data_IF_858424792171
#
_entry.id   IF_858424792171
#
_cell.length_a   1.000
_cell.length_b   1.000
_cell.length_c   1.000
_cell.angle_alpha   90.00
_cell.angle_beta   90.00
_cell.angle_gamma   90.00
#
_symmetry.space_group_name_H-M   'P 1'
#
loop_
_entity.id
_entity.type
_entity.pdbx_description
1 polymer ?
#
# COMPACT_ATOMS: atom_id res chain seq x y z
N UNK A 1 43.40 -36.11 -49.75
CA UNK A 1 44.54 -36.37 -48.57
C UNK A 1 45.63 -35.58 -48.84
N UNK A 2 45.97 -35.03 -47.37
CA UNK A 2 45.62 -35.63 -46.11
C UNK A 2 45.53 -34.62 -45.18
N UNK A 3 45.09 -34.69 -43.93
CA UNK A 3 44.66 -33.47 -42.89
C UNK A 3 45.78 -34.05 -41.65
N UNK A 4 46.61 -33.21 -41.53
CA UNK A 4 46.70 -33.11 -40.13
C UNK A 4 46.58 -31.41 -39.21
N UNK A 5 45.68 -31.43 -38.34
CA UNK A 5 44.59 -31.73 -37.37
C UNK A 5 45.76 -30.99 -36.07
N UNK A 6 45.22 -29.92 -34.98
CA UNK A 6 44.67 -29.03 -34.06
C UNK A 6 44.42 -29.33 -32.74
N UNK A 7 46.48 -30.35 -32.08
CA UNK A 7 46.20 -30.42 -31.41
C UNK A 7 47.65 -30.24 -30.61
N UNK A 8 47.95 -29.36 -30.03
CA UNK A 8 49.38 -28.70 -29.16
C UNK A 8 49.79 -27.71 -29.37
N UNK A 9 49.41 -26.17 -28.62
CA UNK A 9 48.52 -25.96 -27.85
C UNK A 9 49.54 -26.27 -26.59
N UNK A 10 50.40 -25.03 -26.19
CA UNK A 10 50.80 -24.75 -24.55
C UNK A 10 52.54 -25.28 -24.99
N UNK A 11 53.68 -24.43 -24.67
CA UNK A 11 53.74 -23.87 -23.35
C UNK A 11 54.73 -22.63 -23.61
N UNK A 12 54.62 -21.90 -22.57
CA UNK A 12 55.92 -20.46 -22.39
C UNK A 12 55.96 -19.50 -23.09
N UNK A 13 56.02 -18.17 -23.37
CA UNK A 13 56.32 -17.15 -21.98
C UNK A 13 57.64 -17.15 -22.07
N UNK A 14 58.29 -16.50 -22.93
CA UNK A 14 59.21 -14.83 -22.07
C UNK A 14 59.84 -13.89 -22.85
N UNK A 15 59.33 -12.97 -22.99
CA UNK A 15 60.32 -11.55 -23.08
C UNK A 15 61.38 -10.72 -23.62
N UNK A 16 61.30 -9.75 -23.40
CA UNK A 16 62.97 -8.72 -23.72
C UNK A 16 62.95 -8.16 -25.09
N UNK A 17 63.24 -7.64 -25.72
CA UNK A 17 63.09 -5.65 -24.65
C UNK A 17 63.41 -4.55 -25.95
N UNK A 18 63.17 -3.52 -26.00
CA UNK A 18 63.26 -2.46 -26.28
C UNK A 18 63.73 -2.02 -27.82
N UNK A 19 63.14 -0.39 -28.12
CA UNK A 19 63.22 1.02 -28.44
C UNK A 19 61.81 1.94 -29.00
N UNK A 20 61.81 2.83 -27.49
CA UNK A 20 62.57 4.13 -27.82
C UNK A 20 63.06 4.46 -29.45
N UNK A 21 62.74 5.96 -29.68
CA UNK A 21 62.21 7.13 -29.19
C UNK A 21 62.28 8.12 -30.54
N UNK A 22 61.50 9.04 -30.41
CA UNK A 22 60.65 10.22 -30.02
C UNK A 22 59.71 11.07 -30.69
N UNK A 23 59.37 12.38 -30.57
CA UNK A 23 58.92 13.54 -30.84
C UNK A 23 57.70 14.19 -30.46
N UNK A 24 57.52 14.72 -29.15
CA UNK A 24 56.50 15.25 -29.42
C UNK A 24 56.85 16.93 -29.07
N UNK A 25 55.76 18.12 -29.29
CA UNK A 25 55.57 19.33 -29.02
C UNK A 25 54.49 20.23 -29.32
N UNK A 26 54.19 20.75 -28.25
CA UNK A 26 52.94 21.64 -27.98
C UNK A 26 53.20 22.85 -28.31
N UNK A 27 51.86 23.22 -28.86
CA UNK A 27 51.42 24.84 -28.89
C UNK A 27 49.59 25.18 -28.28
N UNK A 28 49.94 25.36 -27.21
CA UNK A 28 48.55 26.07 -26.37
C UNK A 28 48.30 26.89 -27.01
N UNK A 29 46.61 26.96 -26.09
CA UNK A 29 45.65 28.34 -25.92
C UNK A 29 44.50 28.59 -27.21
N UNK A 30 43.54 29.36 -27.10
CA UNK A 30 42.49 28.88 -25.66
C UNK A 30 40.84 29.23 -26.22
N UNK A 31 39.88 28.62 -25.91
CA UNK A 31 38.34 29.59 -26.12
C UNK A 31 37.98 28.76 -27.61
N UNK A 32 37.00 27.79 -27.25
CA UNK A 32 35.69 27.93 -26.71
C UNK A 32 34.42 26.48 -26.56
N UNK A 33 33.91 26.91 -25.19
CA UNK A 33 32.50 26.32 -25.42
C UNK A 33 31.81 25.00 -26.31
N UNK A 34 31.85 23.66 -25.96
CA UNK A 34 30.74 23.19 -25.14
C UNK A 34 30.93 22.13 -25.06
N UNK A 35 30.11 22.33 -23.37
CA UNK A 35 30.57 20.98 -22.34
C UNK A 35 29.37 20.09 -22.35
N UNK A 36 29.24 19.00 -23.28
CA UNK A 36 28.35 18.10 -23.03
C UNK A 36 29.05 16.86 -22.08
N UNK A 37 28.85 17.50 -20.76
CA UNK A 37 28.95 16.64 -20.15
C UNK A 37 28.36 15.45 -19.85
N UNK A 38 28.06 14.20 -19.66
CA UNK A 38 27.17 13.38 -19.97
C UNK A 38 26.74 13.09 -18.39
N UNK A 39 25.53 13.37 -18.25
CA UNK A 39 24.78 13.92 -17.02
C UNK A 39 24.80 12.00 -16.49
N UNK A 40 25.25 11.68 -15.22
CA UNK A 40 24.97 11.36 -14.75
C UNK A 40 23.69 11.42 -14.04
N UNK A 41 22.69 10.27 -14.09
CA UNK A 41 21.06 10.55 -13.75
C UNK A 41 21.49 10.71 -12.09
N UNK A 42 20.69 12.16 -11.93
CA UNK A 42 20.68 12.77 -10.35
C UNK A 42 19.72 11.66 -10.18
N UNK A 43 20.24 11.05 -8.97
CA UNK A 43 19.29 10.37 -7.66
C UNK A 43 18.17 11.47 -7.24
N UNK A 44 17.07 11.07 -8.41
CA UNK A 44 16.09 11.83 -7.85
C UNK A 44 15.58 12.06 -5.91
N UNK A 45 16.04 12.91 -5.08
CA UNK A 45 16.02 13.39 -4.01
C UNK A 45 14.82 13.61 -4.28
N UNK A 46 13.53 13.12 -4.25
CA UNK A 46 11.71 13.33 -3.98
C UNK A 46 11.98 14.21 -2.89
N UNK A 47 11.51 15.41 -3.17
CA UNK A 47 11.17 16.53 -2.81
C UNK A 47 9.61 16.23 -2.38
N UNK A 48 9.66 15.57 -0.95
CA UNK A 48 8.57 15.43 -0.32
C UNK A 48 7.71 16.41 0.13
N UNK A 49 8.60 18.21 0.36
CA UNK A 49 7.42 19.04 0.46
C UNK A 49 6.36 19.50 -0.81
N UNK A 50 6.94 19.13 -1.59
CA UNK A 50 5.87 19.59 -3.31
C UNK A 50 4.62 18.53 -2.87
N UNK A 51 4.34 17.36 -2.45
CA UNK A 51 3.30 16.69 -2.72
C UNK A 51 1.91 16.69 -1.32
N UNK A 52 1.62 18.01 -1.90
CA UNK A 52 0.67 19.01 -1.14
C UNK A 52 -1.07 18.26 -2.27
N UNK A 53 -1.59 17.06 -2.06
CA UNK A 53 -2.24 16.25 -3.38
C UNK A 53 -2.96 16.64 -4.66
N UNK A 54 -3.82 16.41 -5.34
CA UNK A 54 -4.22 16.85 -6.37
C UNK A 54 -4.89 18.34 -6.47
N UNK A 55 -4.59 19.78 -6.76
CA UNK A 55 -5.24 20.65 -7.18
C UNK A 55 -7.13 20.08 -7.50
N UNK A 56 -7.23 19.36 -8.57
CA UNK A 56 -8.45 19.14 -8.92
C UNK A 56 -8.53 17.76 -9.27
N UNK A 57 -9.67 17.42 -9.63
CA UNK A 57 -10.26 15.56 -9.79
C UNK A 57 -9.48 14.93 -10.62
N UNK A 58 -9.22 15.99 -11.58
CA UNK A 58 -8.50 15.41 -13.37
C UNK A 58 -7.09 15.49 -12.96
N UNK A 59 -6.62 15.57 -11.82
CA UNK A 59 -4.92 15.94 -11.49
C UNK A 59 -4.73 14.42 -10.54
N UNK A 60 -6.00 14.33 -10.00
CA UNK A 60 -6.15 12.72 -9.49
C UNK A 60 -6.81 11.68 -10.14
N UNK A 61 -7.29 12.12 -11.20
CA UNK A 61 -7.63 10.97 -12.42
C UNK A 61 -6.07 10.59 -13.40
N UNK A 62 -5.48 11.66 -13.71
CA UNK A 62 -4.40 11.61 -14.57
C UNK A 62 -2.75 10.72 -12.99
N UNK A 63 -3.09 10.95 -12.04
CA UNK A 63 -2.23 10.08 -10.94
C UNK A 63 -2.66 8.95 -11.45
N UNK A 64 -4.08 8.68 -10.89
CA UNK A 64 -4.51 7.54 -11.35
C UNK A 64 -4.37 6.79 -12.31
N UNK A 65 -4.24 7.27 -14.09
CA UNK A 65 -3.87 6.54 -15.15
C UNK A 65 -2.79 5.91 -15.23
N UNK A 66 -1.25 6.63 -14.72
CA UNK A 66 -0.36 6.71 -14.71
C UNK A 66 -0.08 4.79 -13.38
N UNK A 67 -0.35 5.52 -12.00
CA UNK A 67 -0.47 4.46 -10.98
C UNK A 67 -1.31 2.73 -11.77
N UNK A 68 -2.26 2.95 -12.24
CA UNK A 68 -2.93 1.58 -12.48
C UNK A 68 -2.34 0.84 -13.19
N UNK A 69 -1.61 1.20 -14.54
CA UNK A 69 -0.70 0.14 -15.21
C UNK A 69 0.39 -0.61 -14.10
N UNK A 70 0.77 -0.17 -13.35
CA UNK A 70 1.94 -0.73 -12.21
C UNK A 70 0.84 -1.81 -11.20
N UNK A 71 -0.26 -1.32 -10.59
CA UNK A 71 -1.04 -2.54 -9.98
C UNK A 71 -1.51 -3.25 -10.79
N UNK A 72 -2.72 -3.49 -12.23
CA UNK A 72 -3.18 -3.93 -12.85
C UNK A 72 -2.71 -4.42 -14.49
N UNK A 73 -2.06 -3.54 -14.59
CA UNK A 73 -1.21 -3.50 -16.23
C UNK A 73 -2.61 -3.03 -17.37
N UNK A 74 -2.95 -3.79 -18.21
CA UNK A 74 -3.57 -3.48 -19.11
C UNK A 74 -5.15 -4.06 -19.16
N UNK A 75 -5.57 -4.60 -18.10
CA UNK A 75 -6.82 -4.73 -17.65
C UNK A 75 -7.73 -3.68 -17.26
N UNK A 76 -8.89 -4.03 -18.36
CA UNK A 76 -10.03 -3.39 -18.16
C UNK A 76 -10.76 -2.95 -17.10
N UNK A 77 -10.91 -1.93 -16.28
CA UNK A 77 -11.68 -1.55 -14.76
C UNK A 77 -12.48 -1.22 -15.26
N UNK A 78 -13.80 -1.78 -15.09
CA UNK A 78 -15.41 -0.93 -15.17
C UNK A 78 -15.69 0.03 -14.18
N UNK A 79 -16.36 1.13 -14.44
CA UNK A 79 -17.19 1.96 -13.16
C UNK A 79 -18.56 1.55 -12.94
N UNK A 80 -18.68 0.63 -11.92
CA UNK A 80 -19.74 0.06 -11.54
C UNK A 80 -20.12 0.10 -10.44
N UNK A 81 -21.11 1.28 -9.74
CA UNK A 81 -21.00 1.29 -8.70
C UNK A 81 -21.92 0.37 -7.88
N UNK A 82 -22.98 -0.86 -8.45
CA UNK A 82 -23.98 -2.00 -8.27
C UNK A 82 -22.89 -3.22 -7.55
N UNK A 83 -21.74 -2.76 -8.26
CA UNK A 83 -20.55 -4.45 -7.33
C UNK A 83 -19.58 -4.16 -6.62
N UNK A 84 -19.11 -2.68 -6.34
CA UNK A 84 -18.42 -1.84 -5.64
C UNK A 84 -18.93 -0.50 -5.41
N UNK A 85 -19.23 -0.20 -4.56
CA UNK A 85 -19.50 1.15 -3.92
C UNK A 85 -18.31 1.90 -2.81
N UNK A 86 -18.06 3.09 -3.15
CA UNK A 86 -17.18 3.35 -2.13
C UNK A 86 -18.03 4.65 -1.31
N UNK A 87 -17.72 4.65 -0.39
CA UNK A 87 -18.39 6.00 0.62
C UNK A 87 -17.01 6.48 1.64
N UNK A 88 -17.08 7.83 1.51
CA UNK A 88 -16.26 8.84 2.41
C UNK A 88 -16.57 9.87 2.37
N UNK A 89 -16.48 10.72 3.68
CA UNK A 89 -16.80 12.13 3.62
C UNK A 89 -16.27 13.20 2.37
N UNK A 90 -16.59 13.99 1.88
CA UNK A 90 -16.96 14.47 0.77
C UNK A 90 -15.71 16.28 1.12
N UNK A 91 -14.76 16.14 2.78
CA UNK A 91 -13.96 16.40 2.86
C UNK A 91 -13.71 15.85 4.29
N UNK A 92 -12.95 15.47 4.44
CA UNK A 92 -11.50 15.19 5.88
C UNK A 92 -11.90 16.23 6.82
N UNK A 93 -12.65 16.02 8.23
CA UNK A 93 -12.55 16.70 9.33
C UNK A 93 -10.80 16.41 9.73
N UNK A 94 -10.76 15.21 9.73
CA UNK A 94 -8.84 14.56 10.29
C UNK A 94 -8.66 13.53 9.13
N UNK A 95 -7.16 14.40 8.43
CA UNK A 95 -6.93 13.91 7.60
C UNK A 95 -6.29 12.76 8.02
N UNK A 96 -5.70 12.30 9.12
CA UNK A 96 -5.38 11.14 9.36
C UNK A 96 -6.20 9.77 9.62
N UNK A 97 -7.56 10.29 9.99
CA UNK A 97 -8.63 9.70 10.42
C UNK A 97 -9.95 9.59 9.43
N UNK A 98 -9.37 9.53 8.11
CA UNK A 98 -10.94 9.49 7.17
C UNK A 98 -11.47 8.07 7.07
N UNK A 99 -12.79 8.29 7.59
CA UNK A 99 -13.43 6.74 7.46
C UNK A 99 -13.93 6.43 5.85
N UNK A 100 -13.82 5.30 5.51
CA UNK A 100 -14.16 4.56 4.42
C UNK A 100 -15.11 3.68 4.61
N UNK A 101 -15.91 3.45 3.67
CA UNK A 101 -17.09 2.32 4.01
C UNK A 101 -16.99 1.57 2.43
N UNK A 102 -16.93 0.38 2.51
CA UNK A 102 -16.58 -0.50 1.07
C UNK A 102 -17.82 -1.28 1.05
N UNK A 103 -19.67 -0.78 -0.17
CA UNK A 103 -20.21 -2.10 0.25
C UNK A 103 -20.01 -3.00 -0.99
N UNK A 104 -20.07 -4.40 -1.26
CA UNK A 104 -19.65 -5.25 -2.46
C UNK A 104 -21.04 -6.07 -2.44
N UNK A 105 -21.03 -6.22 -3.88
CA UNK A 105 -22.28 -7.24 -4.71
C UNK A 105 -21.41 -7.75 -5.21
N UNK A 106 -21.61 -9.47 -5.43
CA UNK A 106 -21.25 -9.93 -6.83
C UNK A 106 -21.84 -9.59 -7.82
N UNK A 107 -20.97 -9.24 -9.19
CA UNK A 107 -22.48 -9.32 -10.37
C UNK A 107 -23.02 -9.99 -11.05
N UNK A 108 -23.00 -11.33 -10.36
CA UNK A 108 -24.18 -12.43 -11.20
C UNK A 108 -24.24 -13.45 -9.59
N UNK A 109 -24.78 -14.53 -9.73
CA UNK A 109 -24.94 -15.56 -8.45
C UNK A 109 -24.08 -16.74 -9.39
N UNK A 110 -22.92 -16.57 -10.33
CA UNK A 110 -22.19 -17.47 -10.52
C UNK A 110 -20.88 -16.73 -10.53
N UNK A 111 -20.61 -15.49 -9.68
CA UNK A 111 -19.40 -14.98 -9.30
C UNK A 111 -19.33 -14.22 -7.93
N UNK A 112 -18.15 -14.29 -7.48
CA UNK A 112 -17.90 -14.07 -5.55
C UNK A 112 -16.64 -12.88 -6.11
N UNK A 113 -16.58 -12.04 -5.62
CA UNK A 113 -15.37 -10.76 -5.30
C UNK A 113 -14.71 -11.40 -4.20
N UNK A 114 -13.22 -11.96 -5.15
CA UNK A 114 -11.91 -12.68 -4.53
C UNK A 114 -11.06 -11.26 -4.08
N UNK A 115 -11.09 -10.16 -4.37
CA UNK A 115 -10.00 -9.24 -3.58
C UNK A 115 -10.74 -8.09 -3.47
N UNK A 116 -10.63 -6.80 -3.20
CA UNK A 116 -10.50 -5.67 -2.93
C UNK A 116 -9.26 -5.09 -2.54
N UNK A 117 -9.43 -4.10 -3.58
CA UNK A 117 -8.11 -2.78 -3.94
C UNK A 117 -8.63 -1.88 -3.07
N UNK A 118 -8.24 -1.01 -2.02
CA UNK A 118 -8.10 0.79 -1.54
C UNK A 118 -7.21 0.71 -1.81
N UNK A 119 -7.37 2.21 -2.46
CA UNK A 119 -6.50 3.33 -2.99
C UNK A 119 -6.89 4.61 -2.77
N UNK A 120 -5.82 5.84 -2.40
CA UNK A 120 -6.00 6.73 -2.54
C UNK A 120 -5.01 7.15 -3.12
N UNK A 121 -5.11 8.11 -4.31
CA UNK A 121 -4.28 7.94 -5.51
C UNK A 121 -3.20 9.17 -5.13
N UNK A 122 -2.71 10.48 -4.51
CA UNK A 122 -2.18 11.12 -4.44
C UNK A 122 -1.21 10.77 -2.94
N UNK A 123 -1.70 9.49 -2.57
CA UNK A 123 -1.09 9.56 -1.18
C UNK A 123 0.30 8.85 -1.14
N UNK A 124 1.75 9.18 -0.70
CA UNK A 124 3.50 8.92 -0.94
C UNK A 124 3.18 7.38 -0.77
N UNK A 125 2.05 6.21 -0.46
CA UNK A 125 1.66 5.35 -1.07
C UNK A 125 0.62 5.29 -1.42
N UNK A 126 0.56 5.13 -2.21
CA UNK A 126 -1.14 5.19 -3.07
C UNK A 126 -2.41 3.55 -2.53
N UNK A 127 -1.69 2.61 -2.83
CA UNK A 127 -2.62 1.21 -2.31
C UNK A 127 -2.03 1.57 -0.67
N UNK A 128 -3.48 1.73 -0.33
CA UNK A 128 -3.59 1.82 1.41
C UNK A 128 -3.88 0.23 1.89
N UNK A 129 -3.95 -0.61 1.50
CA UNK A 129 -4.95 -2.22 1.68
C UNK A 129 -5.47 -2.94 0.36
N UNK A 130 -4.86 -4.21 0.58
CA UNK A 130 -5.72 -5.05 -0.57
C UNK A 130 -6.03 -6.76 0.47
N UNK A 131 -7.30 -6.62 0.12
CA UNK A 131 -8.39 -7.75 1.01
C UNK A 131 -8.37 -8.56 0.41
N UNK A 132 -8.02 -9.58 0.40
CA UNK A 132 -8.76 -11.20 -0.50
C UNK A 132 -9.53 -11.65 0.63
N UNK A 133 -10.70 -12.20 0.29
CA UNK A 133 -11.71 -12.90 0.77
C UNK A 133 -11.30 -14.10 0.63
N UNK A 134 -11.55 -15.22 1.41
CA UNK A 134 -11.03 -16.50 1.12
C UNK A 134 -12.30 -17.24 0.24
N UNK A 135 -12.12 -18.39 -0.72
CA UNK A 135 -12.72 -18.43 -1.24
C UNK A 135 -14.18 -19.33 -1.47
N UNK A 136 -14.45 -19.72 -0.11
CA UNK A 136 -15.64 -20.63 0.15
C UNK A 136 -16.55 -19.56 1.27
N UNK A 137 -15.92 -17.93 1.35
CA UNK A 137 -16.69 -16.72 1.98
C UNK A 137 -16.37 -15.60 0.59
N UNK A 138 -17.99 -15.27 1.33
CA UNK A 138 -18.25 -13.30 0.72
C UNK A 138 -18.18 -12.50 1.60
N UNK A 139 -18.05 -11.39 1.43
CA UNK A 139 -18.42 -10.03 2.42
C UNK A 139 -18.79 -9.03 1.39
N UNK A 140 -20.16 -8.53 2.20
CA UNK A 140 -20.63 -7.54 1.69
C UNK A 140 -20.74 -6.18 1.91
N UNK A 141 -19.58 -6.07 3.04
CA UNK A 141 -19.17 -4.67 3.82
C UNK A 141 -17.95 -4.86 4.35
N UNK A 142 -16.73 -3.63 3.80
CA UNK A 142 -15.86 -3.68 4.37
C UNK A 142 -15.35 -2.35 4.58
N UNK A 143 -15.00 -1.60 5.70
CA UNK A 143 -14.98 -0.21 6.03
C UNK A 143 -13.85 -0.28 7.09
N UNK A 144 -12.79 0.37 6.96
CA UNK A 144 -11.57 1.00 7.43
C UNK A 144 -11.27 2.63 7.72
N UNK A 145 -10.26 3.16 7.92
CA UNK A 145 -10.05 4.48 8.33
C UNK A 145 -8.25 4.55 7.42
N UNK A 146 -8.51 5.34 6.77
CA UNK A 146 -7.06 6.02 5.74
C UNK A 146 -6.84 7.31 6.08
N UNK A 147 -5.39 6.99 5.97
CA UNK A 147 -4.65 8.83 5.72
C UNK A 147 -4.58 9.54 4.53
N UNK A 148 -5.09 10.37 4.59
CA UNK A 148 -5.49 11.58 3.19
C UNK A 148 -4.24 12.50 3.40
N UNK A 149 -3.47 12.52 2.02
CA UNK A 149 -2.58 14.09 2.54
C UNK A 149 -2.29 14.76 1.39
N UNK A 150 -3.55 14.70 0.61
CA UNK A 150 -4.26 15.75 0.45
C UNK A 150 -5.41 16.11 -0.30
N UNK A 151 -5.83 16.57 -1.50
CA UNK A 151 -6.93 16.37 -2.28
C UNK A 151 -7.37 15.55 -2.88
N UNK A 152 -8.02 14.19 -3.05
CA UNK A 152 -7.61 13.17 -3.90
C UNK A 152 -8.99 12.88 -4.28
N UNK A 153 -9.12 11.45 -4.94
CA UNK A 153 -10.14 10.60 -4.81
C UNK A 153 -9.35 9.38 -4.20
N UNK A 154 -10.46 8.58 -3.17
CA UNK A 154 -10.21 7.34 -2.55
C UNK A 154 -10.80 6.65 -3.59
N UNK A 155 -10.27 5.22 -3.93
CA UNK A 155 -10.80 4.24 -5.24
C UNK A 155 -10.92 3.27 -4.58
N UNK A 156 -11.99 2.78 -4.89
CA UNK A 156 -12.42 0.93 -4.48
C UNK A 156 -12.34 0.28 -5.96
N UNK A 157 -11.25 -0.88 -5.93
CA UNK A 157 -11.28 -1.63 -7.32
C UNK A 157 -11.85 -3.29 -7.02
N UNK A 158 -12.90 -3.84 -6.99
CA UNK A 158 -13.00 -5.22 -6.90
C UNK A 158 -12.60 -6.26 -8.19
N UNK A 159 -12.03 -7.08 -7.60
CA UNK A 159 -12.03 -8.03 -8.75
C UNK A 159 -12.34 -9.29 -8.60
N UNK A 160 -13.29 -10.37 -9.26
CA UNK A 160 -14.15 -10.79 -8.75
C UNK A 160 -13.23 -13.08 -9.74
N UNK A 161 -14.34 -13.46 -9.17
CA UNK A 161 -13.10 -14.68 -9.45
C UNK A 161 -13.33 -14.73 -11.01
N UNK A 162 -13.67 -14.75 -11.85
CA UNK A 162 -13.56 -14.57 -13.20
C UNK A 162 -12.25 -14.15 -13.28
N UNK A 163 -11.34 -12.96 -12.97
CA UNK A 163 -10.83 -11.57 -12.99
C UNK A 163 -11.14 -10.35 -13.65
N UNK A 164 -12.37 -10.49 -13.74
CA UNK A 164 -12.94 -8.88 -13.99
C UNK A 164 -12.78 -7.80 -12.83
N UNK A 165 -12.36 -6.67 -12.92
CA UNK A 165 -12.09 -5.40 -12.38
C UNK A 165 -13.27 -4.49 -12.35
N UNK A 166 -13.53 -4.13 -11.00
CA UNK A 166 -14.30 -3.27 -11.08
C UNK A 166 -14.54 -1.68 -10.43
N UNK A 167 -14.77 -0.56 -10.43
CA UNK A 167 -14.34 0.47 -9.76
C UNK A 167 -15.00 1.02 -9.39
N UNK A 168 -15.06 1.80 -8.27
CA UNK A 168 -15.61 3.15 -7.80
C UNK A 168 -15.31 4.28 -7.01
N UNK A 169 -15.18 5.66 -6.89
CA UNK A 169 -14.44 6.48 -6.44
C UNK A 169 -15.06 7.93 -5.54
N UNK A 170 -14.70 8.07 -4.21
CA UNK A 170 -14.68 9.42 -3.96
C UNK A 170 -13.94 10.27 -4.13
N UNK A 171 -13.85 11.56 -3.94
CA UNK A 171 -13.68 12.63 -4.21
C UNK A 171 -13.57 13.21 -2.57
N UNK A 172 -12.50 13.33 -1.79
CA UNK A 172 -12.15 13.95 -0.68
C UNK A 172 -11.56 14.92 -0.73
N UNK A 173 -11.68 16.07 0.14
CA UNK A 173 -11.11 17.19 0.16
C UNK A 173 -10.29 17.03 2.06
N UNK A 174 -8.81 17.54 1.57
CA UNK A 174 -8.26 17.34 2.89
C UNK A 174 -7.48 18.84 3.27
N UNK A 175 -6.85 18.65 4.69
CA UNK A 175 -5.62 19.82 4.69
C UNK A 175 -4.61 19.37 4.29
N UNK A 176 -4.39 18.53 4.05
CA UNK A 176 -2.69 17.63 3.20
C UNK A 176 -1.98 17.39 4.45
N UNK A 177 -2.26 16.90 5.39
CA UNK A 177 -1.88 16.57 6.78
C UNK A 177 -1.74 15.11 7.20
N UNK A 178 -2.29 14.66 6.39
CA UNK A 178 -2.96 13.34 6.96
C UNK A 178 -1.84 12.19 7.13
N UNK A 179 -0.56 12.27 6.76
CA UNK A 179 0.58 11.22 6.54
C UNK A 179 1.61 11.69 7.58
N UNK A 180 1.64 13.38 7.61
CA UNK A 180 2.99 13.73 8.19
C UNK A 180 1.93 14.28 9.50
N UNK A 181 1.12 14.07 10.09
CA UNK A 181 0.38 14.52 10.99
C UNK A 181 0.76 14.05 12.39
N UNK A 182 0.93 14.64 13.27
CA UNK A 182 1.63 14.06 14.46
C UNK A 182 1.17 12.87 15.23
N UNK A 183 1.57 12.25 15.59
CA UNK A 183 0.63 11.00 15.98
C UNK A 183 -0.03 11.34 17.39
N UNK A 184 -1.05 10.64 17.51
CA UNK A 184 -2.09 11.43 18.25
C UNK A 184 -1.74 10.70 19.87
N UNK A 185 -1.38 10.06 20.03
CA UNK A 185 -0.77 9.43 21.38
C UNK A 185 0.63 9.60 22.03
N UNK A 186 0.68 9.57 23.44
CA UNK A 186 1.33 9.30 24.18
C UNK A 186 2.22 8.15 23.57
N UNK A 187 3.59 8.02 22.89
CA UNK A 187 4.34 6.76 22.12
C UNK A 187 4.51 6.13 23.70
N UNK A 188 5.21 6.42 24.92
CA UNK A 188 5.15 5.34 25.82
C UNK A 188 3.94 4.50 26.89
N UNK A 189 2.85 4.85 26.46
CA UNK A 189 1.36 4.78 26.48
C UNK A 189 1.28 3.50 25.85
N UNK A 190 1.17 4.06 24.38
CA UNK A 190 1.27 3.00 23.33
C UNK A 190 2.12 1.84 23.55
N UNK A 191 3.29 2.01 23.80
CA UNK A 191 4.37 0.44 23.66
C UNK A 191 3.95 -0.49 24.56
N UNK A 192 2.82 0.18 25.86
CA UNK A 192 2.26 -0.77 27.16
C UNK A 192 1.23 -1.30 26.43
N UNK A 193 0.87 -1.12 25.14
CA UNK A 193 0.06 -1.79 24.61
C UNK A 193 -0.09 -2.22 22.64
N UNK A 194 0.57 -2.09 22.19
CA UNK A 194 1.02 -2.61 21.08
C UNK A 194 0.95 -3.59 20.70
N UNK A 195 0.12 -3.97 19.99
CA UNK A 195 -0.53 -4.98 19.53
C UNK A 195 -1.82 -5.74 19.93
N UNK A 196 -1.69 -5.02 21.18
CA UNK A 196 -3.48 -5.64 21.80
C UNK A 196 -4.61 -5.14 20.28
N UNK A 197 -5.50 -6.13 20.77
CA UNK A 197 -6.68 -6.54 19.54
C UNK A 197 -7.85 -6.17 20.66
N UNK A 198 -9.06 -6.12 19.82
CA UNK A 198 -10.52 -6.45 20.46
C UNK A 198 -10.96 -6.40 19.27
N UNK A 199 -11.98 -7.65 19.02
CA UNK A 199 -13.49 -7.73 18.72
C UNK A 199 -14.42 -6.83 19.44
N UNK A 200 -15.11 -5.80 18.74
CA UNK A 200 -16.66 -5.49 19.27
C UNK A 200 -17.58 -5.74 17.95
N UNK A 201 -19.14 -6.33 18.71
CA UNK A 201 -19.83 -6.79 17.74
C UNK A 201 -20.98 -6.13 18.26
N UNK A 202 -21.58 -5.63 17.14
CA UNK A 202 -22.53 -4.66 17.03
C UNK A 202 -23.82 -5.33 16.11
N UNK A 203 -24.97 -6.08 16.63
CA UNK A 203 -26.01 -7.05 15.88
C UNK A 203 -27.03 -5.66 15.78
N UNK A 204 -27.59 -6.13 14.34
CA UNK A 204 -28.05 -5.57 13.23
C UNK A 204 -29.81 -5.91 13.38
N UNK A 205 -30.89 -5.26 12.89
CA UNK A 205 -32.20 -5.49 13.01
C UNK A 205 -32.65 -6.63 11.43
N UNK A 206 -31.00 -7.03 10.50
CA UNK A 206 -31.72 -7.68 9.60
C UNK A 206 -30.88 -9.31 9.54
N UNK A 207 -30.80 -9.80 10.98
CA UNK A 207 -30.36 -11.09 11.42
C UNK A 207 -28.31 -11.45 11.30
N UNK A 208 -28.11 -9.94 10.58
CA UNK A 208 -26.59 -9.38 10.27
C UNK A 208 -26.01 -9.29 12.00
N UNK A 209 -24.51 -8.97 12.09
CA UNK A 209 -23.75 -8.33 13.24
C UNK A 209 -22.26 -7.92 12.51
N UNK A 210 -22.69 -6.79 12.53
CA UNK A 210 -21.09 -5.70 12.58
C UNK A 210 -19.90 -6.09 12.94
N UNK A 211 -19.05 -6.89 12.81
CA UNK A 211 -17.98 -7.16 13.45
C UNK A 211 -16.81 -5.66 13.00
N UNK A 212 -16.38 -5.61 14.52
CA UNK A 212 -15.25 -4.45 14.49
C UNK A 212 -13.71 -5.13 15.02
N UNK A 213 -13.05 -5.23 13.93
CA UNK A 213 -11.42 -5.47 14.64
C UNK A 213 -11.19 -4.09 14.76
N UNK A 214 -10.45 -4.18 16.19
CA UNK A 214 -9.67 -2.83 16.17
C UNK A 214 -8.15 -3.59 16.51
N UNK A 215 -7.44 -2.16 16.31
CA UNK A 215 -5.44 -3.25 16.46
C UNK A 215 -5.09 -1.84 17.37
N UNK A 216 -4.40 -2.09 18.54
CA UNK A 216 -3.53 -1.05 19.42
C UNK A 216 -2.09 -1.35 18.17
N UNK A 217 -2.09 -0.05 17.76
CA UNK A 217 -0.79 -0.22 17.11
C UNK A 217 -0.31 1.50 16.16
N UNK A 218 0.89 1.80 16.44
CA UNK A 218 1.16 3.46 15.81
C UNK A 218 0.78 3.87 14.74
N UNK A 219 1.03 2.74 13.60
CA UNK A 219 0.84 3.15 12.34
C UNK A 219 1.45 3.89 11.92
N UNK A 220 2.98 4.13 12.20
CA UNK A 220 4.04 5.52 11.88
C UNK A 220 3.95 5.13 10.44
N UNK A 221 4.41 6.71 9.80
CA UNK A 221 4.11 6.68 8.21
C UNK A 221 5.91 6.70 7.94
N UNK A 222 6.77 7.12 8.63
CA UNK A 222 8.08 7.43 8.23
C UNK A 222 8.27 9.37 8.04
N UNK A 223 6.88 10.30 8.02
CA UNK A 223 6.87 11.49 7.69
C UNK A 223 6.31 12.55 8.40
N UNK A 224 5.83 11.25 10.22
CA UNK A 224 6.05 12.38 10.95
C UNK A 224 7.35 12.72 11.95
N UNK A 225 7.20 13.76 12.60
CA UNK A 225 7.89 14.22 13.37
C UNK A 225 7.66 14.19 14.94
N UNK A 226 8.94 13.43 15.62
CA UNK A 226 8.77 13.66 17.01
C UNK A 226 9.37 14.68 17.58
N UNK A 227 8.06 15.58 18.64
CA UNK A 227 7.56 16.76 19.08
C UNK A 227 9.01 17.05 19.92
N UNK A 228 9.70 16.22 20.45
CA UNK A 228 10.83 16.80 21.39
C UNK A 228 11.94 16.81 20.19
N UNK A 229 12.35 15.75 19.66
CA UNK A 229 13.69 15.40 19.45
C UNK A 229 13.68 16.55 17.77
N UNK A 230 12.72 16.61 17.53
CA UNK A 230 12.22 17.27 16.13
C UNK A 230 12.71 16.31 14.89
N UNK A 231 13.05 14.78 15.28
CA UNK A 231 14.06 13.85 13.70
C UNK A 231 12.22 13.48 13.69
N UNK A 232 12.71 12.82 12.63
CA UNK A 232 11.18 11.93 12.00
C UNK A 232 11.62 10.07 12.66
N UNK A 233 10.07 9.95 12.83
CA UNK A 233 9.42 8.83 13.87
C UNK A 233 10.05 8.20 12.42
N UNK A 234 10.41 6.63 12.57
CA UNK A 234 10.72 5.60 11.59
C UNK A 234 9.45 4.95 11.52
N UNK A 235 9.17 4.27 10.02
CA UNK A 235 7.96 3.46 9.71
C UNK A 235 7.69 2.90 10.60
N UNK A 236 6.54 2.45 10.98
CA UNK A 236 6.07 1.50 11.86
C UNK A 236 4.73 0.84 11.75
N UNK A 237 4.33 0.09 10.95
CA UNK A 237 3.13 -0.30 10.65
C UNK A 237 2.26 -1.56 10.58
N UNK A 238 1.05 -1.69 10.53
CA UNK A 238 0.57 -3.25 10.69
C UNK A 238 0.38 -3.36 8.92
N UNK A 239 1.00 -4.43 8.50
CA UNK A 239 1.19 -4.68 7.26
C UNK A 239 0.43 -5.93 6.94
N UNK A 240 0.00 -6.51 7.27
CA UNK A 240 -0.72 -7.55 7.17
C UNK A 240 -1.90 -8.58 8.76
N UNK A 241 -2.94 -8.67 8.01
CA UNK A 241 -4.12 -8.83 8.88
C UNK A 241 -4.75 -10.14 8.20
N UNK A 242 -5.09 -10.79 9.11
CA UNK A 242 -5.54 -12.26 8.80
C UNK A 242 -6.64 -12.44 10.07
N UNK A 243 -8.20 -12.16 9.67
CA UNK A 243 -9.87 -12.68 10.34
C UNK A 243 -9.52 -14.70 9.77
N UNK A 244 -10.58 -15.12 10.79
CA UNK A 244 -10.50 -16.32 10.81
C UNK A 244 -12.03 -16.44 11.30
N UNK A 245 -13.22 -17.44 11.52
CA UNK A 245 -14.00 -17.85 11.91
C UNK A 245 -13.81 -19.56 12.20
N UNK A 246 -13.57 -19.69 13.57
CA UNK A 246 -13.55 -21.18 13.77
C UNK A 246 -12.09 -21.68 13.33
N UNK A 247 -12.26 -22.30 11.80
CA UNK A 247 -10.76 -22.88 11.09
C UNK A 247 -10.88 -22.52 9.90
N UNK A 248 -11.48 -21.43 9.56
CA UNK A 248 -11.66 -21.45 7.99
C UNK A 248 -11.08 -19.70 8.19
N UNK A 249 -10.36 -19.34 7.29
CA UNK A 249 -10.05 -17.67 6.93
C UNK A 249 -10.88 -17.12 6.24
N UNK A 250 -11.49 -16.05 7.19
CA UNK A 250 -12.58 -15.37 6.49
C UNK A 250 -12.01 -14.29 5.21
N UNK A 251 -10.97 -13.66 5.78
CA UNK A 251 -10.30 -12.55 5.12
C UNK A 251 -8.53 -12.54 5.35
N UNK A 252 -8.07 -11.77 4.34
CA UNK A 252 -6.67 -12.04 4.28
C UNK A 252 -6.34 -10.08 3.83
N UNK A 253 -5.35 -9.44 4.57
CA UNK A 253 -5.21 -8.19 3.99
C UNK A 253 -4.02 -7.81 4.45
N UNK A 254 -3.62 -7.52 2.76
CA UNK A 254 -1.93 -6.49 3.13
C UNK A 254 -2.50 -5.09 3.49
N UNK A 255 -1.71 -4.38 4.44
CA UNK A 255 -1.87 -3.15 4.22
C UNK A 255 -0.65 -2.46 4.37
N UNK A 256 -0.72 -0.51 4.13
CA UNK A 256 0.40 -0.23 4.11
C UNK A 256 0.11 1.32 5.08
N UNK A 257 1.22 2.09 5.14
CA UNK A 257 1.40 3.41 6.37
C UNK A 257 0.36 4.08 5.95
N UNK A 258 -0.85 3.88 4.66
CA UNK A 258 -1.96 4.67 4.16
C UNK A 258 -2.95 4.49 5.23
N UNK A 259 -3.25 3.06 5.80
CA UNK A 259 -4.10 2.81 6.66
C UNK A 259 -3.59 3.34 8.51
N UNK A 260 -4.76 4.30 8.86
CA UNK A 260 -4.44 5.31 10.43
C UNK A 260 -3.90 4.24 11.14
N UNK A 261 -3.88 5.37 12.01
CA UNK A 261 -3.72 4.86 13.61
C UNK A 261 -4.24 4.16 14.37
N UNK A 262 -3.86 2.82 14.92
CA UNK A 262 -5.00 2.28 15.74
C UNK A 262 -5.81 1.29 14.48
N UNK A 263 -5.25 0.48 13.70
CA UNK A 263 -5.85 0.09 12.64
C UNK A 263 -7.45 -0.99 13.36
N UNK A 264 -8.32 -0.53 12.10
CA UNK A 264 -9.76 -0.50 13.01
C UNK A 264 -10.32 -1.42 11.47
N UNK A 265 -10.77 -2.55 11.13
CA UNK A 265 -11.10 -3.37 10.05
C UNK A 265 -13.05 -3.68 10.60
N UNK A 266 -14.13 -3.47 9.88
CA UNK A 266 -15.48 -3.74 10.30
C UNK A 266 -15.92 -4.46 9.29
N UNK A 267 -16.91 -5.46 9.44
CA UNK A 267 -17.46 -6.33 8.17
C UNK A 267 -18.26 -7.03 8.30
N UNK A 268 -19.19 -6.70 7.86
CA UNK A 268 -20.98 -7.73 8.02
C UNK A 268 -20.97 -9.30 8.11
N UNK A 269 -21.23 -10.06 8.74
CA UNK A 269 -21.41 -11.25 8.66
C UNK A 269 -23.29 -12.03 8.96
N UNK A 270 -23.16 -12.62 8.62
CA UNK A 270 -24.60 -13.02 9.18
C UNK A 270 -24.92 -14.27 10.49
N UNK A 271 -25.31 -13.83 11.44
CA UNK A 271 -25.27 -14.35 12.78
C UNK A 271 -25.14 -15.78 12.80
N UNK A 272 -25.74 -16.73 12.22
CA UNK A 272 -25.91 -18.26 12.27
C UNK A 272 -24.21 -18.75 11.82
N UNK A 273 -23.35 -17.73 11.27
CA UNK A 273 -21.61 -17.88 10.47
C UNK A 273 -21.08 -17.49 11.92
N UNK A 274 -21.41 -16.71 12.87
CA UNK A 274 -20.73 -16.18 13.94
C UNK A 274 -20.14 -17.29 14.84
N UNK A 275 -18.98 -17.25 14.42
CA UNK A 275 -18.33 -18.16 15.49
C UNK A 275 -16.45 -17.46 16.26
N UNK A 276 -15.90 -18.96 16.84
CA UNK A 276 -14.88 -18.07 17.77
C UNK A 276 -14.11 -17.28 16.66
N UNK A 277 -14.13 -16.02 16.63
CA UNK A 277 -12.90 -14.77 15.80
C UNK A 277 -11.98 -14.81 16.23
N UNK A 278 -10.70 -15.15 15.31
CA UNK A 278 -9.42 -14.97 15.68
C UNK A 278 -9.00 -14.27 14.68
N UNK A 279 -8.30 -13.32 15.01
CA UNK A 279 -7.39 -12.39 14.51
C UNK A 279 -5.83 -12.38 14.48
N UNK A 280 -5.30 -12.41 14.01
CA UNK A 280 -3.73 -12.61 13.50
C UNK A 280 -3.28 -11.34 12.88
N UNK A 281 -2.60 -10.44 13.55
CA UNK A 281 -1.72 -8.86 12.87
C UNK A 281 -0.58 -9.27 12.97
N UNK A 282 0.73 -8.85 11.81
CA UNK A 282 1.83 -8.47 11.75
C UNK A 282 2.06 -7.49 11.86
N UNK A 283 3.44 -6.77 12.37
CA UNK A 283 4.12 -5.36 11.79
C UNK A 283 5.14 -5.47 11.16
N UNK A 284 5.44 -3.98 10.45
CA UNK A 284 6.91 -3.95 9.85
C UNK A 284 8.09 -4.08 10.21
N UNK A 285 8.17 -4.56 11.81
CA UNK A 285 9.07 -5.20 12.30
C UNK A 285 9.14 -6.42 12.77
N UNK A 286 8.33 -7.07 12.14
CA UNK A 286 8.59 -8.92 12.51
C UNK A 286 7.56 -9.19 13.54
N UNK A 287 6.66 -8.52 14.01
CA UNK A 287 5.96 -8.61 15.46
C UNK A 287 4.61 -9.37 15.38
N UNK A 288 4.42 -10.23 15.74
CA UNK A 288 3.19 -11.10 15.03
C UNK A 288 2.24 -11.31 16.23
N UNK A 289 1.23 -10.49 16.01
CA UNK A 289 0.12 -10.42 17.48
C UNK A 289 -1.38 -11.83 17.27
N UNK A 290 -1.54 -12.08 18.18
CA UNK A 290 -2.96 -13.03 18.36
C UNK A 290 -4.02 -12.84 18.81
N UNK A 291 -5.12 -12.69 18.29
CA UNK A 291 -5.95 -12.46 19.68
C UNK A 291 -7.46 -13.10 19.12
N UNK A 292 -7.98 -14.34 20.11
CA UNK A 292 -8.84 -15.30 19.97
C UNK A 292 -10.29 -14.50 20.52
N UNK A 293 -11.90 -14.55 20.16
CA UNK A 293 -12.63 -13.92 20.79
C UNK A 293 -13.62 -14.75 20.29
N UNK A 294 -14.29 -15.62 22.43
CA UNK A 294 -15.04 -16.80 22.00
C UNK A 294 -16.31 -15.51 21.36
N UNK A 295 -17.40 -16.04 20.98
CA UNK A 295 -18.60 -15.64 20.46
C UNK A 295 -19.46 -16.13 21.57
N UNK A 296 -20.16 -15.80 22.28
CA UNK A 296 -20.99 -16.20 23.51
C UNK A 296 -22.49 -16.81 23.15
N UNK A 297 -22.29 -17.60 22.23
CA UNK A 297 -23.89 -18.48 21.55
C UNK A 297 -24.34 -19.33 22.74
#
# INVERSE_FOLDING_TARGET
MTQIDRAELRTLLFRYLFSFSWLVLLLLAVWSLDGHAQQSPSQSVVDYSQWGGAYTQEDSDNFWRNTKLGYFGERTIIDEQNVIKIQAPSRAENDALVPVSLALSAPSSSEKIDKVYLIVDVNPIPMAGVFTISPDRSLEEIDTRVRVNGYTYVRAVAETSSGALYQDKQWVKSRGSGCSAPPNIDQEKHQKKLGKMRFRLDDTTDNSTLVQLMISHPNNTGMQKDQLTTMFIPQHFINEVEVWLGKEKLLHADTTFSISENPSFRFRLEKDELTELTAIAKDTRGNVFVHNHKTDQ
#
